data_IF_600140380324
#
_entry.id   IF_600140380324
#
_cell.length_a   1.000
_cell.length_b   1.000
_cell.length_c   1.000
_cell.angle_alpha   90.00
_cell.angle_beta   90.00
_cell.angle_gamma   90.00
#
_symmetry.space_group_name_H-M   'P 1'
#
loop_
_entity.id
_entity.type
_entity.pdbx_description
1 polymer ?
#
# COMPACT_ATOMS: atom_id res chain seq x y z
N UNK A 1 -25.81 -0.68 -17.02
CA UNK A 1 -24.50 -0.66 -16.22
C UNK A 1 -24.76 -1.85 -15.34
N UNK A 2 -23.55 -2.37 -14.85
CA UNK A 2 -23.78 -3.50 -14.15
C UNK A 2 -23.72 -2.88 -12.47
N UNK A 3 -24.38 -3.46 -11.58
CA UNK A 3 -24.95 -2.67 -10.41
C UNK A 3 -23.62 -3.18 -9.22
N UNK A 4 -23.03 -2.45 -8.69
CA UNK A 4 -22.02 -1.85 -7.89
C UNK A 4 -22.19 -2.93 -7.01
N UNK A 5 -21.22 -3.99 -6.87
CA UNK A 5 -21.23 -4.78 -5.80
C UNK A 5 -20.30 -4.20 -4.68
N UNK A 6 -20.48 -4.75 -3.10
CA UNK A 6 -20.06 -4.51 -1.95
C UNK A 6 -18.86 -5.16 -2.15
N UNK A 7 -17.87 -5.36 -0.91
CA UNK A 7 -16.92 -6.13 -0.48
C UNK A 7 -17.78 -7.52 -0.16
N UNK A 8 -18.80 -7.32 0.29
CA UNK A 8 -19.27 -8.56 0.77
C UNK A 8 -20.27 -9.52 -0.71
N UNK A 9 -19.76 -9.01 -1.79
CA UNK A 9 -20.55 -9.96 -3.12
C UNK A 9 -21.89 -9.42 -3.12
N UNK A 10 -22.59 -8.79 -1.94
CA UNK A 10 -24.33 -8.46 -2.32
C UNK A 10 -23.99 -7.49 -2.94
N UNK A 11 -25.27 -6.70 -3.68
CA UNK A 11 -25.34 -5.51 -4.28
C UNK A 11 -25.36 -4.92 -3.68
N UNK A 12 -24.95 -3.17 -3.87
CA UNK A 12 -24.51 -1.86 -2.49
C UNK A 12 -25.50 -1.73 -3.21
N UNK A 13 -26.81 -1.33 -1.70
CA UNK A 13 -27.72 -0.58 -1.71
C UNK A 13 -27.68 0.90 -1.31
N UNK A 14 -26.25 0.99 -0.80
CA UNK A 14 -26.11 2.41 -0.03
C UNK A 14 -24.83 2.68 -0.39
N UNK A 15 -24.50 4.29 -0.31
CA UNK A 15 -22.74 4.82 -0.20
C UNK A 15 -22.71 5.27 1.04
N UNK A 16 -21.36 5.32 1.22
CA UNK A 16 -21.10 5.91 2.37
C UNK A 16 -21.76 7.58 2.33
N UNK A 17 -22.06 7.23 4.16
CA UNK A 17 -23.34 8.80 3.89
C UNK A 17 -22.01 10.25 4.24
N UNK A 18 -20.43 9.91 4.41
CA UNK A 18 -19.78 11.00 4.38
C UNK A 18 -18.98 11.48 3.33
N UNK A 19 -18.17 10.12 2.39
CA UNK A 19 -17.38 10.65 1.56
C UNK A 19 -18.00 10.35 0.04
N UNK A 20 -19.41 9.44 -0.08
CA UNK A 20 -19.88 9.31 -1.03
C UNK A 20 -18.97 8.21 -2.37
N UNK A 21 -17.64 7.73 -1.89
CA UNK A 21 -17.03 7.48 -2.60
C UNK A 21 -16.52 5.55 -2.30
N UNK A 22 -17.45 5.52 -1.46
CA UNK A 22 -17.85 4.00 -0.77
C UNK A 22 -18.79 3.46 -0.88
N UNK A 23 -19.41 1.76 -1.64
CA UNK A 23 -20.35 1.29 -1.33
C UNK A 23 -20.56 -0.13 -0.71
N UNK A 24 -21.97 0.39 -0.16
CA UNK A 24 -22.06 -1.11 1.02
C UNK A 24 -23.22 -1.53 0.91
N UNK A 25 -23.34 -2.97 0.98
CA UNK A 25 -24.54 -3.90 1.10
C UNK A 25 -25.49 -3.44 2.44
N UNK A 26 -24.66 -3.20 3.37
CA UNK A 26 -25.48 -3.10 5.03
C UNK A 26 -24.46 -2.20 5.54
N UNK A 27 -25.03 -1.59 6.95
CA UNK A 27 -23.98 -1.23 8.06
C UNK A 27 -22.97 -1.84 8.63
N UNK A 28 -23.06 -3.35 8.59
CA UNK A 28 -22.47 -4.31 8.98
C UNK A 28 -20.67 -4.06 7.91
N UNK A 29 -21.36 -4.27 6.59
CA UNK A 29 -20.17 -4.08 6.04
C UNK A 29 -19.29 -2.97 6.04
N UNK A 30 -20.27 -1.43 5.89
CA UNK A 30 -19.16 -0.92 6.42
C UNK A 30 -18.56 -0.61 7.38
N UNK A 31 -18.63 -0.97 8.83
CA UNK A 31 -17.98 -1.51 10.19
C UNK A 31 -17.13 -1.99 10.13
N UNK A 32 -16.92 -3.04 8.57
CA UNK A 32 -16.16 -3.88 8.56
C UNK A 32 -14.73 -3.34 7.56
N UNK A 33 -15.30 -2.45 6.75
CA UNK A 33 -14.30 -1.76 6.15
C UNK A 33 -13.92 -0.43 6.73
N UNK A 34 -14.25 -0.01 7.61
CA UNK A 34 -13.87 1.49 8.30
C UNK A 34 -12.85 1.94 8.83
N UNK A 35 -11.75 0.76 9.26
CA UNK A 35 -10.48 1.04 9.57
C UNK A 35 -9.76 1.12 8.25
N UNK A 36 -9.91 0.43 6.65
CA UNK A 36 -9.12 0.90 6.13
C UNK A 36 -10.18 2.24 5.21
N UNK A 37 -11.06 2.36 5.32
CA UNK A 37 -11.55 3.61 4.89
C UNK A 37 -11.40 4.69 5.75
N UNK A 38 -10.85 4.80 6.78
CA UNK A 38 -10.78 5.85 7.86
C UNK A 38 -9.74 6.51 6.89
N UNK A 39 -8.52 5.55 6.48
CA UNK A 39 -7.38 5.53 6.10
C UNK A 39 -7.53 6.88 4.90
N UNK A 40 -8.24 7.17 4.14
CA UNK A 40 -8.33 7.59 2.82
C UNK A 40 -9.81 8.68 2.86
N UNK A 41 -10.64 8.42 3.20
CA UNK A 41 -11.91 9.39 3.22
C UNK A 41 -12.08 10.68 2.99
N UNK A 42 -11.54 11.15 4.12
CA UNK A 42 -11.14 12.71 4.16
C UNK A 42 -10.42 13.15 3.17
N UNK A 43 -9.23 12.33 2.44
CA UNK A 43 -8.18 12.91 1.73
C UNK A 43 -9.06 13.10 0.42
N UNK A 44 -9.51 11.67 -0.14
CA UNK A 44 -10.40 11.73 -1.22
C UNK A 44 -11.60 13.24 -1.22
N UNK A 45 -11.55 13.37 -0.42
CA UNK A 45 -13.04 14.89 -0.36
C UNK A 45 -12.39 15.66 -0.89
N UNK A 46 -11.35 15.69 -0.28
CA UNK A 46 -10.39 17.48 0.18
C UNK A 46 -9.71 16.98 -1.16
N UNK A 47 -8.94 16.13 -2.09
CA UNK A 47 -8.08 16.08 -3.06
C UNK A 47 -9.32 16.62 -4.01
N UNK A 48 -10.40 16.17 -4.21
CA UNK A 48 -11.64 16.19 -5.61
C UNK A 48 -11.92 17.55 -5.17
N UNK A 49 -11.91 18.29 -3.98
CA UNK A 49 -11.94 19.80 -4.26
C UNK A 49 -10.97 20.35 -4.75
N UNK A 50 -9.35 20.14 -4.15
CA UNK A 50 -8.13 21.18 -4.02
C UNK A 50 -8.02 20.37 -5.36
N UNK A 51 -7.91 19.73 -6.32
CA UNK A 51 -7.61 19.40 -7.58
C UNK A 51 -8.60 18.50 -8.45
N UNK A 52 -8.96 19.42 -8.91
CA UNK A 52 -10.14 18.98 -9.93
C UNK A 52 -9.19 17.85 -11.32
N UNK A 53 -10.23 17.56 -11.79
CA UNK A 53 -9.67 16.63 -13.25
C UNK A 53 -8.86 17.09 -14.20
N UNK A 54 -7.55 17.30 -14.31
CA UNK A 54 -6.89 17.96 -15.64
C UNK A 54 -7.27 17.61 -16.54
N UNK A 55 -7.79 16.78 -17.22
CA UNK A 55 -8.49 16.38 -18.60
C UNK A 55 -9.36 15.36 -18.77
N UNK A 56 -9.69 14.98 -19.83
CA UNK A 56 -10.82 13.75 -19.57
C UNK A 56 -10.13 12.17 -19.73
N UNK A 57 -8.32 12.51 -20.52
CA UNK A 57 -7.90 11.29 -20.34
C UNK A 57 -7.16 10.87 -19.17
N UNK A 58 -7.44 11.97 -17.85
CA UNK A 58 -7.13 11.15 -16.25
C UNK A 58 -8.17 10.48 -15.76
N UNK A 59 -7.46 9.71 -14.85
CA UNK A 59 -9.08 9.07 -13.89
C UNK A 59 -7.68 9.09 -12.70
N UNK A 60 -8.47 8.72 -11.48
CA UNK A 60 -8.25 8.92 -9.74
C UNK A 60 -8.10 7.46 -9.99
N UNK A 61 -6.40 7.69 -9.03
CA UNK A 61 -5.78 7.00 -9.21
C UNK A 61 -5.20 6.49 -7.02
N UNK A 62 -4.72 5.54 -6.84
CA UNK A 62 -3.60 5.20 -5.53
C UNK A 62 -2.48 5.51 -5.84
N UNK A 63 -1.79 5.91 -5.07
CA UNK A 63 0.09 5.83 -5.17
C UNK A 63 1.09 6.22 -3.65
N UNK A 64 0.82 4.86 -3.73
CA UNK A 64 2.05 4.06 -2.85
C UNK A 64 3.36 4.53 -3.06
N UNK A 65 3.90 5.70 -2.64
CA UNK A 65 5.24 5.98 -2.62
C UNK A 65 6.22 5.49 -2.05
N UNK A 66 7.44 5.38 -2.66
CA UNK A 66 8.76 4.88 -1.68
C UNK A 66 9.64 6.08 -0.96
N UNK A 67 8.92 5.84 0.56
CA UNK A 67 9.85 6.71 1.17
C UNK A 67 10.79 6.90 1.24
N UNK A 68 11.72 8.12 1.80
CA UNK A 68 13.27 8.34 1.98
C UNK A 68 13.17 7.68 3.65
N UNK A 69 14.98 6.96 3.61
CA UNK A 69 15.12 6.45 5.12
C UNK A 69 14.71 7.19 6.24
N UNK A 70 14.73 6.86 7.30
CA UNK A 70 13.55 7.50 8.10
C UNK A 70 12.72 8.19 8.34
N UNK A 71 11.47 8.15 7.39
CA UNK A 71 10.24 8.72 6.91
C UNK A 71 9.27 8.03 6.80
N UNK A 72 8.63 7.82 8.26
CA UNK A 72 7.19 7.61 8.25
C UNK A 72 6.48 6.94 7.39
N UNK A 73 6.08 5.69 7.01
CA UNK A 73 4.73 5.54 6.32
C UNK A 73 3.84 6.38 6.42
N UNK A 74 3.10 6.94 5.49
CA UNK A 74 1.73 7.58 4.83
C UNK A 74 0.98 6.67 4.01
N UNK A 75 -0.20 7.35 4.78
CA UNK A 75 -1.26 6.89 3.85
C UNK A 75 -1.16 6.95 2.36
N UNK A 76 -1.58 5.78 1.16
CA UNK A 76 -1.80 6.25 -0.18
C UNK A 76 -1.85 7.52 -0.32
N UNK A 77 -1.39 8.35 -1.50
CA UNK A 77 -1.88 10.11 -2.06
C UNK A 77 -2.41 9.21 -3.26
N UNK A 78 -4.23 10.49 -2.93
CA UNK A 78 -4.84 10.32 -4.67
C UNK A 78 -3.86 11.00 -5.59
N UNK A 79 -3.67 10.48 -6.59
CA UNK A 79 -3.83 11.18 -8.09
C UNK A 79 -3.98 11.15 -9.00
N UNK A 80 -4.12 12.31 -9.97
CA UNK A 80 -4.90 12.37 -11.27
C UNK A 80 -3.20 11.37 -12.21
N UNK A 81 -3.94 10.14 -12.73
CA UNK A 81 -3.23 9.35 -13.61
C UNK A 81 -3.64 9.28 -14.64
N UNK A 82 -2.62 8.80 -16.23
CA UNK A 82 -2.99 9.24 -17.22
C UNK A 82 -2.70 7.55 -17.89
N UNK A 83 -2.62 6.74 -16.85
CA UNK A 83 -1.75 5.52 -18.20
C UNK A 83 -0.40 5.53 -17.45
N UNK A 84 0.73 6.21 -17.54
CA UNK A 84 1.96 6.47 -17.58
C UNK A 84 2.68 7.26 -16.27
N UNK A 85 2.03 8.28 -16.31
CA UNK A 85 2.51 9.32 -15.30
C UNK A 85 1.31 10.26 -14.14
N UNK A 86 1.53 10.88 -13.12
CA UNK A 86 1.27 11.84 -12.74
C UNK A 86 0.85 12.69 -13.32
N UNK A 87 -0.54 13.28 -13.56
CA UNK A 87 -0.60 14.64 -14.10
C UNK A 87 -1.34 15.66 -12.99
N UNK A 88 -0.73 16.86 -13.13
CA UNK A 88 -0.82 18.23 -12.07
C UNK A 88 -1.50 18.88 -13.57
N UNK A 89 -2.30 20.09 -12.46
CA UNK A 89 -2.47 21.17 -13.97
C UNK A 89 -2.30 22.69 -12.63
N UNK A 90 -1.07 23.30 -13.17
CA UNK A 90 -0.95 24.37 -12.60
C UNK A 90 -2.17 25.31 -12.39
N UNK A 91 -2.46 25.96 -11.08
CA UNK A 91 -3.10 27.22 -11.02
C UNK A 91 -3.05 28.45 -11.50
N UNK A 92 -1.60 28.49 -12.09
CA UNK A 92 -1.54 30.22 -12.56
C UNK A 92 -1.42 30.13 -13.78
N UNK A 93 -0.84 29.23 -14.56
CA UNK A 93 -0.70 29.46 -16.03
C UNK A 93 -2.02 27.99 -16.78
N UNK A 94 -2.49 27.76 -16.12
CA UNK A 94 -3.34 26.21 -16.23
C UNK A 94 -2.34 25.10 -17.60
N UNK A 95 -1.31 25.26 -17.19
CA UNK A 95 -0.28 24.12 -17.87
C UNK A 95 -0.54 22.72 -17.31
N UNK A 96 -0.52 22.09 -18.24
CA UNK A 96 -0.75 20.42 -17.61
C UNK A 96 0.94 19.93 -17.51
N UNK A 97 1.37 19.35 -16.31
CA UNK A 97 2.54 18.99 -15.87
C UNK A 97 2.57 17.63 -15.63
N UNK A 98 3.31 16.83 -15.98
CA UNK A 98 3.56 14.54 -15.70
C UNK A 98 4.78 14.47 -15.10
N UNK A 99 4.51 13.84 -13.81
CA UNK A 99 5.64 13.30 -13.11
C UNK A 99 5.32 11.92 -13.70
N UNK A 100 6.88 10.83 -13.66
CA UNK A 100 6.76 9.76 -13.85
C UNK A 100 6.83 9.04 -12.57
N UNK A 101 5.86 8.72 -11.80
CA UNK A 101 4.85 8.03 -10.45
C UNK A 101 6.11 6.71 -10.14
N UNK A 102 6.56 5.64 -10.82
CA UNK A 102 7.20 4.73 -10.31
C UNK A 102 8.96 5.09 -10.74
N UNK A 103 9.11 6.15 -11.14
CA UNK A 103 10.52 6.36 -11.12
C UNK A 103 11.50 6.31 -9.53
N UNK A 104 13.05 5.77 -9.63
CA UNK A 104 13.21 5.82 -8.65
C UNK A 104 14.51 6.68 -8.90
N UNK A 105 15.85 6.70 -7.53
CA UNK A 105 17.15 7.31 -7.31
C UNK A 105 18.10 6.43 -8.62
N UNK A 106 17.71 5.36 -9.11
CA UNK A 106 18.52 4.55 -9.90
C UNK A 106 17.69 4.39 -11.40
N UNK A 107 16.37 4.75 -11.29
CA UNK A 107 16.16 4.42 -12.63
C UNK A 107 14.78 5.53 -12.71
N UNK A 108 15.27 6.76 -13.44
CA UNK A 108 14.04 8.23 -13.89
C UNK A 108 12.87 7.32 -14.71
N UNK A 109 13.14 6.49 -15.95
CA UNK A 109 12.31 5.72 -16.85
C UNK A 109 11.85 4.09 -16.93
N UNK A 110 11.31 3.67 -15.39
CA UNK A 110 11.78 2.11 -15.46
C UNK A 110 10.51 1.70 -16.14
N UNK A 111 10.71 0.30 -17.17
CA UNK A 111 10.05 -0.18 -17.39
C UNK A 111 9.02 -0.83 -16.57
N UNK A 112 7.51 -0.40 -16.69
CA UNK A 112 6.21 -0.79 -15.94
C UNK A 112 5.12 -1.58 -16.48
N UNK A 113 4.78 -2.53 -15.60
CA UNK A 113 3.73 -2.97 -16.16
C UNK A 113 2.68 -3.17 -15.19
N UNK A 114 1.03 -2.89 -15.95
CA UNK A 114 0.35 -3.41 -15.01
C UNK A 114 -0.15 -4.97 -14.56
N UNK A 115 -0.52 -5.74 -13.52
CA UNK A 115 -1.10 -7.02 -13.33
C UNK A 115 -2.54 -6.32 -12.65
N UNK A 116 -3.13 -6.93 -13.38
CA UNK A 116 -4.97 -7.14 -13.92
C UNK A 116 -5.22 -7.88 -12.09
N UNK A 117 -6.15 -7.38 -11.85
CA UNK A 117 -7.08 -7.89 -10.12
C UNK A 117 -8.61 -7.81 -10.69
N UNK A 118 -8.68 -9.01 -11.18
CA UNK A 118 -10.64 -9.45 -11.38
C UNK A 118 -11.00 -10.30 -10.36
N UNK A 119 -10.38 -10.50 -9.10
CA UNK A 119 -10.88 -11.34 -8.13
C UNK A 119 -10.60 -11.19 -6.77
N UNK A 120 -11.42 -11.06 -6.02
CA UNK A 120 -11.14 -10.75 -4.30
C UNK A 120 -10.83 -12.37 -4.04
N UNK A 121 -9.30 -12.44 -2.92
CA UNK A 121 -8.89 -13.53 -2.65
C UNK A 121 -9.76 -13.85 -1.53
N UNK A 122 -10.02 -12.66 -0.65
CA UNK A 122 -11.12 -13.25 0.95
C UNK A 122 -11.72 -13.34 0.76
N UNK A 123 -12.75 -12.68 0.21
CA UNK A 123 -14.26 -13.45 0.00
C UNK A 123 -14.80 -14.63 -0.86
N UNK A 124 -13.40 -14.37 -2.35
CA UNK A 124 -13.68 -15.72 -3.05
C UNK A 124 -14.91 -15.29 -4.37
N UNK A 125 -14.92 -13.95 -4.56
CA UNK A 125 -15.48 -13.45 -5.75
C UNK A 125 -14.81 -12.76 -6.80
N UNK A 126 -15.33 -12.79 -8.01
CA UNK A 126 -14.77 -12.06 -9.12
C UNK A 126 -15.53 -10.38 -8.96
N UNK A 127 -14.70 -9.35 -9.44
CA UNK A 127 -15.10 -8.02 -9.10
C UNK A 127 -16.22 -7.91 -10.40
N UNK A 128 -16.84 -6.47 -10.80
CA UNK A 128 -17.74 -6.61 -11.87
C UNK A 128 -16.36 -5.54 -12.79
N UNK A 129 -15.43 -5.52 -12.56
CA UNK A 129 -14.55 -4.12 -13.20
C UNK A 129 -13.27 -5.21 -12.83
N UNK A 130 -11.96 -4.38 -13.51
CA UNK A 130 -10.70 -4.47 -13.39
C UNK A 130 -9.72 -3.92 -12.39
N UNK A 131 -9.27 -4.12 -11.19
CA UNK A 131 -8.44 -2.95 -10.41
C UNK A 131 -6.87 -3.80 -10.93
N UNK A 132 -5.73 -2.04 -11.39
CA UNK A 132 -4.62 -2.77 -12.00
C UNK A 132 -3.59 -2.17 -10.50
N UNK A 133 -2.80 -3.16 -11.06
CA UNK A 133 -1.54 -2.56 -10.06
C UNK A 133 -0.67 -2.55 -11.09
N UNK A 134 -0.26 -1.12 -11.01
CA UNK A 134 0.85 -0.75 -11.77
C UNK A 134 1.97 -0.51 -11.25
N UNK A 135 3.01 -1.18 -11.30
CA UNK A 135 4.30 -1.73 -10.93
C UNK A 135 5.51 -1.43 -11.70
N UNK A 136 6.59 -1.50 -11.31
CA UNK A 136 7.77 -1.42 -11.89
C UNK A 136 8.17 -2.98 -11.83
N UNK A 137 8.68 -3.65 -13.42
CA UNK A 137 8.90 -5.14 -14.12
C UNK A 137 9.56 -5.94 -12.78
N UNK A 138 10.76 -4.61 -12.96
CA UNK A 138 11.85 -5.60 -11.77
C UNK A 138 12.10 -4.93 -10.64
N UNK A 139 10.63 -5.11 -9.93
CA UNK A 139 10.10 -4.55 -8.67
C UNK A 139 11.39 -5.01 -7.51
N UNK A 140 11.90 -6.17 -7.38
CA UNK A 140 12.44 -7.19 -6.59
C UNK A 140 13.76 -7.12 -6.64
N UNK A 141 14.08 -7.09 -8.10
CA UNK A 141 15.58 -7.41 -8.24
C UNK A 141 16.49 -6.16 -8.74
N UNK A 142 16.08 -4.97 -8.69
CA UNK A 142 16.88 -4.05 -8.90
C UNK A 142 16.70 -2.68 -7.54
N UNK A 143 16.59 -3.22 -6.80
CA UNK A 143 17.40 -2.81 -4.95
C UNK A 143 16.19 -1.97 -5.20
N UNK A 144 15.08 -2.22 -5.02
CA UNK A 144 13.42 -1.63 -4.76
C UNK A 144 13.47 -1.63 -3.29
N UNK A 145 13.11 -0.79 -2.57
CA UNK A 145 13.37 -0.59 -1.33
C UNK A 145 12.00 -1.21 -0.87
N UNK A 146 11.43 -1.58 0.10
CA UNK A 146 10.47 -2.10 1.27
C UNK A 146 9.26 -0.67 1.02
N UNK A 147 7.83 -1.56 0.68
CA UNK A 147 6.91 -0.36 0.12
C UNK A 147 6.42 0.20 1.98
N UNK A 148 7.22 1.05 2.32
CA UNK A 148 6.37 1.05 3.65
C UNK A 148 5.00 1.41 3.71
N UNK A 149 4.30 2.70 2.80
CA UNK A 149 3.30 2.93 2.96
C UNK A 149 2.30 1.93 3.13
N UNK A 150 2.35 0.86 1.87
CA UNK A 150 1.94 -0.09 1.90
C UNK A 150 1.66 -1.21 3.36
N UNK A 151 2.98 -1.37 3.73
CA UNK A 151 3.35 -2.20 4.96
C UNK A 151 2.75 -1.63 6.00
N UNK A 152 2.53 0.11 5.83
CA UNK A 152 1.83 0.69 7.49
C UNK A 152 0.28 0.33 6.88
N UNK A 153 0.27 0.50 5.53
CA UNK A 153 -1.85 0.74 5.32
C UNK A 153 -2.11 -0.48 5.44
N UNK A 154 -1.25 -1.80 5.69
CA UNK A 154 -1.93 -3.49 6.09
C UNK A 154 -1.50 -3.54 7.17
N UNK A 155 -1.22 -2.78 8.56
CA UNK A 155 -0.53 -3.24 9.83
C UNK A 155 0.71 -4.13 9.24
N UNK A 156 1.34 -4.31 8.56
CA UNK A 156 2.22 -5.56 8.56
C UNK A 156 1.81 -6.78 7.89
N UNK A 157 0.30 -7.10 7.88
CA UNK A 157 -0.36 -8.29 7.22
C UNK A 157 -0.34 -7.93 5.63
N UNK A 158 1.06 -8.24 5.06
CA UNK A 158 1.36 -8.81 3.95
C UNK A 158 1.26 -10.25 3.31
N UNK A 159 0.77 -10.39 2.34
CA UNK A 159 1.05 -11.96 1.53
C UNK A 159 2.11 -12.39 1.18
N UNK A 160 2.98 -10.99 0.35
CA UNK A 160 4.38 -11.34 0.51
C UNK A 160 5.17 -9.49 0.22
N UNK A 161 6.33 -9.61 -0.11
CA UNK A 161 7.11 -8.77 0.38
C UNK A 161 7.13 -7.70 -1.11
N UNK A 162 6.48 -6.46 -0.80
CA UNK A 162 6.06 -5.34 -1.79
C UNK A 162 7.64 -4.43 -1.60
N UNK A 163 8.51 -4.75 -3.01
CA UNK A 163 8.94 -3.51 -3.35
C UNK A 163 8.59 -2.34 -4.52
N UNK A 164 9.45 -1.15 -4.10
CA UNK A 164 9.20 -0.16 -5.28
C UNK A 164 7.90 0.81 -5.00
N UNK A 165 7.57 1.63 -5.73
CA UNK A 165 6.46 2.75 -5.88
C UNK A 165 5.68 1.65 -6.62
N UNK A 166 4.44 1.84 -6.60
CA UNK A 166 3.31 1.41 -7.15
C UNK A 166 1.97 2.44 -6.99
N UNK A 167 1.06 2.32 -8.62
CA UNK A 167 -0.17 2.81 -8.60
C UNK A 167 -1.17 2.26 -8.32
N UNK A 168 -2.54 2.13 -7.87
CA UNK A 168 -3.32 0.99 -8.34
C UNK A 168 -4.73 2.18 -8.54
N UNK A 169 -5.31 1.78 -10.14
CA UNK A 169 -6.76 2.06 -10.46
C UNK A 169 -7.58 0.99 -11.13
N UNK A 170 -8.62 1.58 -11.79
CA UNK A 170 -9.52 0.83 -11.62
C UNK A 170 -9.29 1.17 -13.27
N UNK A 171 -10.28 -0.30 -14.21
CA UNK A 171 -10.28 -0.37 -15.48
C UNK A 171 -11.87 -0.96 -15.36
N UNK A 172 -13.09 -0.28 -16.62
CA UNK A 172 -13.94 -0.99 -16.91
C UNK A 172 -13.96 -2.60 -17.54
N UNK A 173 -14.84 -3.41 -17.36
CA UNK A 173 -15.13 -4.71 -17.65
C UNK A 173 -13.62 -5.82 -16.99
N UNK A 174 -13.63 -7.04 -17.56
CA UNK A 174 -13.00 -7.96 -17.11
C UNK A 174 -11.93 -8.44 -18.07
N UNK A 175 -10.54 -8.62 -18.03
CA UNK A 175 -10.30 -9.55 -18.76
C UNK A 175 -9.84 -8.92 -20.26
N UNK A 176 -9.38 -9.36 -20.89
CA UNK A 176 -8.44 -8.33 -22.15
C UNK A 176 -9.66 -8.19 -23.38
N UNK A 177 -10.92 -8.59 -22.93
CA UNK A 177 -12.05 -7.87 -23.39
C UNK A 177 -12.55 -6.71 -22.70
N UNK A 178 -12.03 -5.82 -21.34
CA UNK A 178 -11.59 -4.91 -21.19
C UNK A 178 -11.67 -3.87 -22.06
N UNK A 179 -12.75 -3.07 -22.05
CA UNK A 179 -12.83 -2.09 -23.12
C UNK A 179 -11.12 -0.82 -23.35
N UNK A 180 -10.17 -1.12 -22.11
CA UNK A 180 -9.07 -0.55 -22.17
C UNK A 180 -9.16 1.00 -21.54
N UNK A 181 -10.55 1.11 -21.44
CA UNK A 181 -11.27 2.15 -19.77
C UNK A 181 -11.27 2.20 -19.08
N UNK A 182 -9.82 2.94 -18.77
CA UNK A 182 -9.30 3.66 -17.14
C UNK A 182 -10.36 4.42 -16.39
N UNK A 183 -10.98 3.93 -15.01
CA UNK A 183 -11.80 5.02 -14.33
C UNK A 183 -11.09 5.13 -12.86
N UNK A 184 -12.02 6.00 -12.82
CA UNK A 184 -11.46 6.72 -11.19
C UNK A 184 -12.08 5.62 -10.62
N UNK A 185 -10.74 5.02 -9.37
CA UNK A 185 -10.14 4.40 -8.51
C UNK A 185 -11.69 4.50 -7.03
N UNK A 186 -12.49 3.84 -6.60
CA UNK A 186 -13.15 3.78 -5.69
C UNK A 186 -12.33 3.54 -4.07
N UNK A 187 -12.98 4.14 -2.79
CA UNK A 187 -13.10 3.36 -1.55
C UNK A 187 -13.14 2.11 -1.50
N UNK A 188 -13.72 1.16 -2.45
CA UNK A 188 -14.51 -0.39 -2.25
C UNK A 188 -12.97 -0.79 -3.05
N UNK A 189 -12.97 -0.07 -3.90
CA UNK A 189 -11.41 -0.76 -4.72
C UNK A 189 -10.39 -1.26 -4.09
N UNK A 190 -9.92 0.09 -3.54
CA UNK A 190 -9.21 0.40 -2.29
C UNK A 190 -9.19 -1.18 -0.89
N UNK A 191 -10.37 -1.24 -0.87
CA UNK A 191 -10.55 -2.43 0.34
C UNK A 191 -9.83 -3.57 -0.14
N UNK A 192 -10.68 -3.64 -1.27
CA UNK A 192 -10.68 -4.94 -2.61
C UNK A 192 -8.70 -4.89 -2.82
N UNK A 193 -8.09 -3.90 -2.88
CA UNK A 193 -6.64 -4.37 -3.28
C UNK A 193 -5.72 -4.87 -1.76
N UNK A 194 -6.19 -4.13 -0.84
CA UNK A 194 -5.68 -4.72 0.43
C UNK A 194 -6.08 -5.97 0.38
N UNK A 195 -6.85 -6.57 0.68
CA UNK A 195 -7.62 -7.44 0.51
C UNK A 195 -6.77 -8.67 -0.39
N UNK A 196 -6.79 -8.21 -1.50
CA UNK A 196 -5.48 -9.13 -2.33
C UNK A 196 -4.05 -9.42 -2.09
N UNK A 197 -3.77 -7.77 -1.28
CA UNK A 197 -2.30 -7.30 -0.65
C UNK A 197 -2.09 -8.77 0.51
N UNK A 198 -3.04 -8.69 1.14
CA UNK A 198 -3.06 -9.89 2.50
C UNK A 198 -2.95 -11.45 1.66
N UNK A 199 -3.97 -11.71 0.63
CA UNK A 199 -4.14 -12.71 0.89
C UNK A 199 -3.71 -13.39 -0.39
N UNK A 200 -3.10 -12.03 -1.45
CA UNK A 200 -2.37 -13.33 -2.49
C UNK A 200 -0.93 -13.50 -2.38
N UNK A 201 -0.54 -14.88 -2.46
CA UNK A 201 0.76 -15.19 -1.91
C UNK A 201 1.16 -16.11 -0.93
N UNK A 202 -0.15 -16.18 0.51
CA UNK A 202 0.20 -16.40 1.80
C UNK A 202 1.08 -17.36 1.73
N UNK A 203 1.31 -17.96 1.05
CA UNK A 203 1.93 -19.85 1.01
C UNK A 203 3.04 -19.43 0.77
N UNK A 204 3.55 -18.11 0.48
CA UNK A 204 4.84 -17.98 0.28
C UNK A 204 5.50 -16.52 0.71
N UNK A 205 6.60 -16.42 1.50
CA UNK A 205 7.09 -14.78 1.70
C UNK A 205 6.52 -14.29 2.43
N UNK A 206 5.88 -14.56 3.17
CA UNK A 206 5.10 -13.14 4.32
C UNK A 206 6.22 -12.40 5.01
N UNK A 207 5.86 -11.15 5.87
CA UNK A 207 6.72 -10.63 7.24
C UNK A 207 7.72 -11.20 7.61
N UNK A 208 7.53 -12.59 7.98
CA UNK A 208 8.60 -13.08 8.54
C UNK A 208 10.11 -13.20 7.88
N UNK A 209 9.95 -13.72 6.42
CA UNK A 209 10.83 -13.31 5.57
C UNK A 209 11.61 -12.49 4.79
N UNK A 210 10.63 -11.29 5.30
CA UNK A 210 11.13 -9.99 4.80
C UNK A 210 11.96 -9.60 6.22
N UNK A 211 11.62 -9.54 7.31
CA UNK A 211 12.43 -9.68 8.65
C UNK A 211 13.61 -10.33 8.62
N UNK A 212 13.78 -11.62 8.05
CA UNK A 212 15.18 -12.55 7.64
C UNK A 212 15.66 -11.89 6.68
N UNK A 213 15.58 -11.29 5.54
CA UNK A 213 16.44 -10.22 4.67
C UNK A 213 16.97 -9.31 5.22
N UNK A 214 16.47 -8.63 6.41
CA UNK A 214 16.77 -7.25 6.75
C UNK A 214 16.35 -6.27 6.11
N UNK A 215 14.56 -6.39 5.28
CA UNK A 215 13.86 -5.64 4.34
C UNK A 215 13.26 -4.63 5.12
N UNK A 216 13.20 -4.60 6.78
CA UNK A 216 12.37 -3.90 7.11
C UNK A 216 13.21 -3.09 8.15
N UNK A 217 14.13 -2.43 7.99
CA UNK A 217 15.41 -1.38 9.02
C UNK A 217 14.72 -0.24 8.77
N UNK A 218 13.83 -0.02 7.79
CA UNK A 218 13.21 1.45 7.72
C UNK A 218 12.23 1.35 8.37
N UNK A 219 11.06 0.32 8.85
CA UNK A 219 10.20 0.31 9.70
C UNK A 219 10.34 0.51 11.21
N UNK A 220 11.85 -0.28 11.69
CA UNK A 220 12.56 -0.36 13.09
C UNK A 220 12.58 0.90 13.04
N UNK A 221 13.24 1.67 12.61
CA UNK A 221 13.28 3.19 12.73
C UNK A 221 12.20 4.68 12.72
N UNK A 222 11.28 4.16 11.96
CA UNK A 222 10.46 4.95 11.61
C UNK A 222 9.15 4.16 12.40
N UNK A 223 8.50 3.30 12.69
CA UNK A 223 7.51 2.84 13.72
C UNK A 223 7.66 1.60 14.40
N UNK A 224 8.73 1.72 15.37
CA UNK A 224 8.79 0.96 16.29
C UNK A 224 8.02 -0.18 16.78
N UNK A 225 7.08 0.63 16.79
CA UNK A 225 6.03 -0.39 17.55
C UNK A 225 5.35 -1.36 16.62
N UNK A 226 5.31 -0.95 15.07
CA UNK A 226 4.38 -1.74 14.26
C UNK A 226 5.75 -3.01 14.13
N UNK A 227 7.34 -2.61 13.74
CA UNK A 227 8.24 -3.36 13.43
C UNK A 227 8.00 -4.24 14.50
N UNK A 228 8.14 -3.84 15.99
CA UNK A 228 8.13 -4.96 17.28
C UNK A 228 6.53 -6.05 16.90
N UNK A 229 5.48 -5.70 16.65
CA UNK A 229 4.60 -6.14 16.65
C UNK A 229 4.36 -7.20 15.36
N UNK A 230 5.20 -6.88 14.36
CA UNK A 230 5.42 -7.91 13.44
C UNK A 230 6.03 -9.01 13.66
N UNK A 231 7.67 -8.31 14.51
CA UNK A 231 8.70 -9.19 14.99
C UNK A 231 8.02 -10.69 15.84
N UNK A 232 7.26 -9.90 16.45
CA UNK A 232 6.53 -10.82 17.57
C UNK A 232 5.45 -11.82 17.33
N UNK A 233 4.67 -11.45 15.95
CA UNK A 233 4.04 -11.84 15.53
C UNK A 233 4.44 -13.64 14.71
N UNK A 234 5.49 -13.07 14.16
CA UNK A 234 6.51 -13.93 13.10
C UNK A 234 7.52 -14.84 13.50
N UNK A 235 7.74 -14.50 14.76
CA UNK A 235 8.60 -15.05 16.03
C UNK A 235 7.81 -16.62 16.82
N UNK A 236 6.81 -16.31 16.59
CA UNK A 236 5.85 -17.12 17.55
C UNK A 236 5.83 -17.20 19.09
N UNK A 237 6.24 -15.93 19.29
CA UNK A 237 6.86 -15.90 20.87
C UNK A 237 8.34 -16.44 21.38
N UNK A 238 8.69 -16.97 20.16
CA UNK A 238 10.00 -17.51 20.31
C UNK A 238 11.26 -16.77 20.19
N UNK A 239 12.22 -16.85 21.04
CA UNK A 239 13.35 -15.67 21.82
C UNK A 239 14.67 -16.97 21.43
N UNK A 240 15.61 -16.33 21.58
CA UNK A 240 16.97 -16.80 22.09
C UNK A 240 18.32 -15.49 22.56
N UNK A 241 19.12 -16.34 23.46
CA UNK A 241 19.81 -15.39 23.89
C UNK A 241 20.66 -14.82 23.19
N UNK A 242 20.71 -13.54 23.51
CA UNK A 242 21.36 -12.83 22.35
C UNK A 242 22.27 -11.54 23.09
N UNK A 243 23.56 -11.28 22.94
CA UNK A 243 24.06 -10.21 23.70
C UNK A 243 23.96 -8.55 23.36
N UNK A 244 23.11 -8.05 23.89
CA UNK A 244 23.31 -6.68 23.74
C UNK A 244 24.81 -5.79 23.91
N UNK A 245 25.22 -5.31 22.48
CA UNK A 245 26.93 -4.47 22.90
C UNK A 245 26.19 -2.78 23.01
N UNK A 246 26.32 -2.26 23.81
CA UNK A 246 26.04 -0.62 24.38
C UNK A 246 27.38 0.14 23.42
N UNK A 247 26.85 1.01 22.57
CA UNK A 247 27.74 1.67 21.48
C UNK A 247 28.70 3.14 22.53
N UNK A 248 29.38 3.41 22.27
CA UNK A 248 30.18 4.71 22.81
C UNK A 248 29.52 5.61 23.28
N UNK A 249 28.49 6.02 22.56
CA UNK A 249 27.39 7.11 23.19
C UNK A 249 26.56 6.07 24.16
N UNK A 250 26.31 4.85 24.08
CA UNK A 250 25.52 4.75 25.47
C UNK A 250 26.50 4.17 26.68
N UNK A 251 27.87 4.15 26.35
CA UNK A 251 28.55 3.80 27.48
C UNK A 251 29.13 5.22 28.55
N UNK A 252 28.97 6.36 27.15
CA UNK A 252 29.16 7.34 27.80
C UNK A 252 27.83 8.52 28.79
N UNK A 253 26.73 8.37 28.14
CA UNK A 253 25.35 9.18 28.05
C UNK A 253 24.64 8.54 29.62
N UNK A 254 24.55 6.62 29.40
CA UNK A 254 24.02 6.39 30.03
C UNK A 254 24.90 5.54 31.15
N UNK A 255 26.25 5.59 30.85
CA UNK A 255 26.80 4.67 31.83
C UNK A 255 26.95 3.27 31.29
N UNK A 256 26.20 3.32 30.61
CA UNK A 256 26.30 1.33 30.49
C UNK A 256 27.47 0.56 29.48
N UNK A 257 28.85 0.07 30.54
CA UNK A 257 29.97 0.08 30.42
C UNK A 257 30.22 -1.77 30.18
N UNK A 258 29.15 -2.28 29.91
CA UNK A 258 28.99 -4.22 29.99
C UNK A 258 28.37 -4.13 29.22
N UNK A 259 28.35 -5.44 28.20
CA UNK A 259 27.25 -6.36 27.69
C UNK A 259 26.35 -6.80 28.66
N UNK A 260 24.84 -6.96 27.84
CA UNK A 260 23.75 -7.03 28.74
C UNK A 260 23.15 -8.27 27.97
N UNK A 261 22.72 -9.93 28.18
CA UNK A 261 22.05 -10.61 27.94
C UNK A 261 20.57 -10.33 27.67
N UNK A 262 20.23 -10.54 26.67
CA UNK A 262 19.20 -10.32 25.92
C UNK A 262 18.09 -11.17 25.31
N UNK A 263 17.18 -11.12 25.33
CA UNK A 263 16.20 -12.14 24.46
C UNK A 263 15.71 -11.35 23.24
N UNK A 264 16.09 -12.13 21.82
CA UNK A 264 16.08 -11.80 20.85
C UNK A 264 14.99 -12.46 20.25
N UNK A 265 14.13 -12.19 19.70
CA UNK A 265 13.36 -12.83 18.58
C UNK A 265 14.05 -13.77 17.47
N UNK A 266 13.72 -14.81 17.36
CA UNK A 266 14.03 -15.91 16.38
C UNK A 266 14.30 -15.26 14.94
N UNK A 267 13.58 -14.79 14.60
CA UNK A 267 13.18 -13.79 12.99
C UNK A 267 14.04 -11.98 13.17
N UNK A 268 14.30 -12.18 14.10
CA UNK A 268 15.37 -10.55 14.34
C UNK A 268 16.22 -10.89 13.14
N UNK A 269 16.60 -9.62 12.40
CA UNK A 269 17.83 -9.15 11.18
C UNK A 269 18.89 -9.03 11.82
N UNK A 270 19.22 -9.31 12.83
CA UNK A 270 20.27 -9.16 13.55
C UNK A 270 21.44 -9.72 12.52
#
# INVERSE_FOLDING_TARGET
>A
MSPTRCACKKVSTKKCSTCKYADYCSRRCEGNDLASHKLLYNSIVEFKVASPRPSNKCFLALYFQILLLHTKGRAPEFIWFDGKNKVTKDEATGAIEYAVCLANHTNANPKAKGIDIFFNYVNKSELGHTIVRHIRHAFRFDGSRMNLSLLETTKGNLGRPWGGPLVVYSRHGLNVEASGVNRDITLSDFRTFLDFCTAYGSDSSGPGEMLKENMMFGLETTNPDLFSSILRKNSGGTACKGVEVPCDGDTWILGLRNCRVVDVPVNHPI
#
